data_IF_067586108809
#
_entry.id   IF_067586108809
#
_cell.length_a   1.000
_cell.length_b   1.000
_cell.length_c   1.000
_cell.angle_alpha   90.00
_cell.angle_beta   90.00
_cell.angle_gamma   90.00
#
_symmetry.space_group_name_H-M   'P 1'
#
loop_
_entity.id
_entity.type
_entity.pdbx_description
1 polymer ?
#
# COMPACT_ATOMS: atom_id res chain seq x y z
N UNK A 1 13.65 -25.05 -4.08
CA UNK A 1 13.23 -24.86 -2.22
C UNK A 1 13.46 -23.67 -2.00
N UNK A 2 12.67 -22.71 -2.00
CA UNK A 2 12.66 -21.36 -1.14
C UNK A 2 12.66 -21.68 0.32
N UNK A 3 13.79 -21.34 1.07
CA UNK A 3 13.69 -21.58 2.52
C UNK A 3 12.64 -19.77 3.06
N UNK A 4 11.88 -19.91 4.17
CA UNK A 4 11.24 -19.09 4.33
C UNK A 4 11.87 -18.05 4.70
N UNK A 5 12.15 -17.15 4.56
CA UNK A 5 12.82 -15.72 4.80
C UNK A 5 12.33 -15.78 6.39
N UNK A 6 13.06 -16.11 7.44
CA UNK A 6 12.87 -15.59 8.62
C UNK A 6 12.48 -15.00 8.90
N UNK A 7 11.31 -14.53 9.45
CA UNK A 7 10.47 -13.25 9.80
C UNK A 7 11.57 -12.32 10.43
N UNK A 8 11.62 -11.26 10.40
CA UNK A 8 12.39 -9.93 10.81
C UNK A 8 12.22 -9.71 12.03
N UNK A 9 12.57 -10.19 12.99
CA UNK A 9 12.76 -9.92 14.58
C UNK A 9 12.23 -8.15 14.99
N UNK A 10 12.57 -7.80 13.75
CA UNK A 10 12.13 -5.83 13.64
C UNK A 10 10.74 -5.78 13.66
N UNK A 11 9.74 -6.83 13.21
CA UNK A 11 8.35 -6.35 12.45
C UNK A 11 7.33 -7.07 13.92
N UNK A 12 8.12 -7.24 15.11
CA UNK A 12 7.88 -8.39 16.08
C UNK A 12 7.40 -7.28 17.63
N UNK A 13 6.87 -5.64 17.48
CA UNK A 13 6.31 -5.51 18.73
C UNK A 13 5.48 -4.37 18.30
N UNK A 14 4.41 -4.06 17.82
CA UNK A 14 3.70 -2.64 18.26
C UNK A 14 2.92 -3.20 19.69
N UNK A 15 3.50 -3.08 20.87
CA UNK A 15 2.78 -3.29 22.49
C UNK A 15 1.59 -1.87 22.22
N UNK A 16 0.50 -2.58 21.83
CA UNK A 16 -0.54 -1.77 22.23
C UNK A 16 -2.06 -1.92 21.60
N UNK A 17 -2.37 -2.89 20.79
CA UNK A 17 -3.15 -3.32 20.02
C UNK A 17 -4.45 -4.18 20.85
N UNK A 18 -3.98 -4.55 22.55
CA UNK A 18 -5.19 -4.87 22.95
C UNK A 18 -6.00 -4.58 23.43
N UNK A 19 -6.55 -3.14 23.84
CA UNK A 19 -7.42 -2.38 24.07
C UNK A 19 -8.46 -1.77 23.50
N UNK A 20 -8.57 -1.77 22.05
CA UNK A 20 -9.41 -1.41 21.79
C UNK A 20 -11.08 -1.61 21.56
N UNK A 21 -11.53 -2.14 22.81
CA UNK A 21 -12.84 -2.03 22.84
C UNK A 21 -14.12 -0.90 22.49
N UNK A 22 -14.28 -0.69 21.08
CA UNK A 22 -15.26 -0.20 20.81
C UNK A 22 -16.61 0.18 21.40
N UNK A 23 -16.99 1.60 22.08
CA UNK A 23 -18.36 1.47 22.45
C UNK A 23 -19.01 2.19 21.05
N UNK A 24 -20.09 2.27 20.88
CA UNK A 24 -20.81 2.76 19.66
C UNK A 24 -21.75 3.63 20.30
N UNK A 25 -21.61 5.06 19.52
CA UNK A 25 -22.74 5.85 19.70
C UNK A 25 -22.45 7.31 18.09
N UNK A 26 -23.00 6.89 17.33
CA UNK A 26 -23.15 8.04 16.32
C UNK A 26 -24.25 8.20 16.04
N UNK A 27 -25.06 9.76 16.48
CA UNK A 27 -26.12 10.37 16.07
C UNK A 27 -26.43 9.63 14.41
N UNK A 28 -27.76 9.96 13.87
CA UNK A 28 -28.78 9.88 12.89
C UNK A 28 -28.41 11.11 12.40
N UNK A 29 -27.89 11.34 11.20
CA UNK A 29 -28.10 13.24 10.32
C UNK A 29 -28.34 12.61 8.75
N UNK A 30 -29.66 12.85 8.14
CA UNK A 30 -30.08 12.60 6.95
C UNK A 30 -28.96 13.10 5.80
N UNK A 31 -28.53 11.85 4.96
CA UNK A 31 -27.65 11.76 3.85
C UNK A 31 -28.53 12.22 2.70
N UNK A 32 -27.71 13.20 1.73
CA UNK A 32 -28.33 13.58 0.48
C UNK A 32 -26.96 12.50 -0.16
N UNK A 33 -27.44 11.27 -0.76
CA UNK A 33 -26.74 10.44 -1.62
C UNK A 33 -26.69 10.72 -2.71
N UNK A 34 -26.17 10.81 -3.60
CA UNK A 34 -26.14 10.99 -5.20
C UNK A 34 -25.40 9.74 -5.66
N UNK A 35 -26.63 8.95 -6.32
CA UNK A 35 -26.18 7.58 -7.12
C UNK A 35 -26.30 7.37 -8.29
N UNK A 36 -25.22 7.12 -9.27
CA UNK A 36 -24.81 6.79 -10.33
C UNK A 36 -24.71 5.85 -10.82
N UNK A 37 -25.74 4.83 -11.54
CA UNK A 37 -25.70 3.88 -12.18
C UNK A 37 -25.73 3.65 -13.13
N UNK A 38 -24.92 2.76 -13.89
CA UNK A 38 -24.03 2.71 -15.53
C UNK A 38 -23.94 0.94 -15.71
N UNK A 39 -24.75 0.55 -15.92
CA UNK A 39 -24.66 -0.60 -16.83
C UNK A 39 -23.74 -0.70 -18.29
N UNK A 40 -22.79 -1.24 -18.72
CA UNK A 40 -22.41 -1.68 -19.67
C UNK A 40 -22.43 -2.73 -20.25
N UNK A 41 -22.70 -3.17 -21.45
CA UNK A 41 -22.79 -4.23 -22.11
C UNK A 41 -21.36 -4.49 -22.83
N UNK A 42 -20.79 -5.80 -23.28
CA UNK A 42 -19.53 -5.82 -24.11
C UNK A 42 -19.76 -7.32 -24.91
N UNK A 43 -20.06 -7.17 -26.26
CA UNK A 43 -20.46 -8.57 -26.68
C UNK A 43 -18.70 -8.68 -27.95
N UNK A 44 -18.10 -9.89 -27.64
CA UNK A 44 -17.07 -9.87 -28.33
C UNK A 44 -16.94 -11.18 -29.08
N UNK A 45 -17.07 -11.37 -30.64
CA UNK A 45 -17.23 -12.64 -31.17
C UNK A 45 -15.88 -12.82 -31.40
N UNK A 46 -14.56 -13.68 -30.92
CA UNK A 46 -13.81 -14.50 -31.79
C UNK A 46 -13.88 -15.63 -32.37
N UNK A 47 -13.21 -15.26 -33.59
CA UNK A 47 -12.93 -16.26 -34.66
C UNK A 47 -11.25 -16.44 -34.77
N UNK A 48 -11.93 -17.88 -34.28
CA UNK A 48 -10.26 -18.53 -34.10
C UNK A 48 -9.83 -19.49 -35.79
N UNK A 49 -9.41 -19.45 -36.49
CA UNK A 49 -9.00 -20.27 -37.64
C UNK A 49 -8.18 -21.35 -36.66
N UNK A 50 -8.76 -22.89 -36.71
CA UNK A 50 -7.82 -23.68 -36.61
C UNK A 50 -7.63 -24.83 -37.44
N UNK A 51 -6.80 -25.81 -37.80
CA UNK A 51 -6.05 -26.76 -38.88
C UNK A 51 -7.62 -27.75 -38.06
N UNK A 52 -8.36 -27.26 -38.40
CA UNK A 52 -9.42 -28.68 -39.03
C UNK A 52 -11.39 -27.60 -38.10
N UNK A 53 -11.45 -26.44 -38.43
CA UNK A 53 -12.86 -25.89 -38.80
C UNK A 53 -12.26 -24.33 -37.87
N UNK A 54 -13.19 -23.34 -38.15
CA UNK A 54 -13.56 -21.98 -37.68
C UNK A 54 -13.73 -22.28 -36.05
N UNK A 55 -13.19 -21.79 -34.99
CA UNK A 55 -13.94 -22.52 -33.25
C UNK A 55 -14.31 -21.08 -33.44
N UNK A 56 -14.96 -20.58 -33.06
CA UNK A 56 -16.17 -19.71 -32.71
C UNK A 56 -16.53 -19.57 -31.15
N UNK A 57 -15.51 -18.11 -30.86
CA UNK A 57 -16.09 -18.32 -29.50
C UNK A 57 -16.39 -16.85 -29.19
N UNK A 58 -18.22 -17.18 -28.49
CA UNK A 58 -18.74 -15.65 -27.90
C UNK A 58 -18.43 -15.29 -26.17
N UNK A 59 -17.96 -14.38 -26.34
CA UNK A 59 -17.35 -13.80 -25.16
C UNK A 59 -18.19 -12.85 -24.36
N UNK A 60 -19.35 -12.95 -23.41
CA UNK A 60 -20.50 -12.15 -23.00
C UNK A 60 -19.95 -11.28 -21.33
N UNK A 61 -19.73 -9.97 -21.76
CA UNK A 61 -19.25 -9.11 -20.57
C UNK A 61 -20.02 -8.72 -20.18
N UNK A 62 -20.85 -8.61 -18.52
CA UNK A 62 -21.87 -7.46 -18.26
C UNK A 62 -20.99 -6.71 -17.24
N UNK A 63 -20.96 -5.93 -17.59
CA UNK A 63 -19.69 -5.02 -16.32
C UNK A 63 -20.77 -4.29 -16.13
N UNK A 64 -21.39 -4.00 -14.37
CA UNK A 64 -22.15 -3.07 -13.85
C UNK A 64 -21.07 -2.52 -13.04
N UNK A 65 -21.07 -0.90 -13.25
CA UNK A 65 -20.80 0.17 -12.22
C UNK A 65 -21.88 0.98 -11.48
N UNK A 66 -21.82 0.31 -9.99
CA UNK A 66 -22.21 0.89 -8.77
C UNK A 66 -21.40 2.40 -8.56
N UNK A 67 -21.55 3.34 -8.75
CA UNK A 67 -20.44 4.92 -8.50
C UNK A 67 -21.48 5.67 -7.21
N UNK A 68 -20.99 5.29 -6.36
CA UNK A 68 -21.38 5.97 -5.03
C UNK A 68 -20.55 7.55 -4.83
N UNK A 69 -20.76 8.69 -4.67
CA UNK A 69 -20.12 9.61 -4.24
C UNK A 69 -20.74 10.44 -2.86
N UNK A 70 -19.76 9.82 -1.82
CA UNK A 70 -20.49 10.66 -0.92
C UNK A 70 -19.67 11.73 -0.44
N UNK A 71 -20.17 13.13 -0.69
CA UNK A 71 -19.72 14.50 -0.22
C UNK A 71 -20.27 14.97 1.15
N UNK A 72 -18.94 14.69 2.16
CA UNK A 72 -18.80 15.11 3.83
C UNK A 72 -18.29 16.53 3.89
N UNK A 73 -19.09 17.50 4.37
CA UNK A 73 -18.83 18.49 5.19
C UNK A 73 -18.58 18.08 6.55
N UNK A 74 -16.46 17.98 6.30
CA UNK A 74 -16.10 17.84 7.76
C UNK A 74 -16.58 19.01 8.88
N UNK A 75 -15.85 18.49 10.27
CA UNK A 75 -16.42 19.53 11.54
C UNK A 75 -15.80 20.76 11.36
N UNK A 76 -14.79 20.86 10.44
CA UNK A 76 -13.70 22.21 10.24
C UNK A 76 -14.44 23.28 8.72
N UNK A 77 -14.21 23.94 8.68
CA UNK A 77 -14.57 24.20 7.10
C UNK A 77 -13.82 24.23 5.99
N UNK A 78 -12.60 23.68 6.18
CA UNK A 78 -11.89 23.36 5.33
C UNK A 78 -11.72 22.39 4.64
N UNK A 79 -11.95 20.63 4.71
CA UNK A 79 -12.26 19.82 4.57
C UNK A 79 -13.55 19.38 3.80
N UNK A 80 -13.20 19.40 2.27
CA UNK A 80 -14.22 18.73 1.57
C UNK A 80 -13.44 17.30 0.72
N UNK A 81 -13.76 16.30 1.45
CA UNK A 81 -13.29 15.05 1.03
C UNK A 81 -14.44 14.42 0.24
N UNK A 82 -14.59 14.31 -0.96
CA UNK A 82 -14.78 13.19 -2.20
C UNK A 82 -14.32 11.77 -2.12
N UNK A 83 -15.32 11.21 -1.65
CA UNK A 83 -15.36 9.43 -1.17
C UNK A 83 -15.83 9.24 -2.43
N UNK A 84 -15.16 8.81 -3.32
CA UNK A 84 -16.05 8.01 -4.84
C UNK A 84 -15.26 6.26 -4.48
N UNK A 85 -16.69 5.71 -4.54
CA UNK A 85 -16.22 3.81 -4.63
C UNK A 85 -16.98 3.80 -6.07
N UNK A 86 -16.42 3.27 -6.64
CA UNK A 86 -16.68 2.13 -7.27
C UNK A 86 -16.71 0.47 -7.12
N UNK A 87 -18.01 -0.14 -7.52
CA UNK A 87 -18.13 -1.32 -7.34
C UNK A 87 -17.84 -1.86 -8.60
N UNK A 88 -17.10 -2.60 -9.11
CA UNK A 88 -17.05 -3.27 -10.54
C UNK A 88 -17.53 -4.55 -10.56
N UNK A 89 -18.87 -5.24 -10.93
CA UNK A 89 -19.24 -6.53 -11.12
C UNK A 89 -18.67 -6.98 -12.25
N UNK A 90 -17.93 -7.44 -12.81
CA UNK A 90 -17.64 -8.94 -14.24
C UNK A 90 -18.48 -9.63 -14.41
N UNK A 91 -19.62 -10.02 -15.01
CA UNK A 91 -19.86 -11.74 -14.61
C UNK A 91 -19.16 -11.72 -16.96
N UNK A 92 -18.38 -12.32 -16.75
CA UNK A 92 -17.90 -13.03 -17.99
C UNK A 92 -18.60 -14.53 -18.32
N UNK A 93 -19.17 -14.51 -19.18
CA UNK A 93 -19.78 -15.84 -19.98
C UNK A 93 -18.86 -16.47 -20.78
N UNK A 94 -18.05 -17.29 -21.52
CA UNK A 94 -17.53 -17.61 -21.96
C UNK A 94 -18.72 -19.52 -22.44
N UNK A 95 -18.40 -19.45 -24.02
CA UNK A 95 -19.19 -20.53 -24.25
C UNK A 95 -18.40 -21.20 -25.68
N UNK A 96 -18.29 -22.20 -25.22
CA UNK A 96 -17.55 -23.52 -26.38
C UNK A 96 -18.62 -24.62 -26.10
N UNK A 97 -19.50 -24.64 -27.25
CA UNK A 97 -20.42 -25.79 -27.47
C UNK A 97 -21.73 -25.56 -26.30
N UNK A 98 -22.25 -26.94 -25.78
CA UNK A 98 -23.05 -26.81 -24.55
C UNK A 98 -22.65 -26.47 -22.73
N UNK A 99 -21.39 -26.06 -22.76
CA UNK A 99 -20.89 -25.63 -21.39
C UNK A 99 -20.86 -24.74 -21.54
N UNK A 100 -21.08 -23.50 -20.10
CA UNK A 100 -21.21 -21.97 -20.15
C UNK A 100 -19.88 -22.26 -18.72
N UNK A 101 -19.02 -21.31 -18.56
CA UNK A 101 -18.48 -21.33 -16.84
C UNK A 101 -18.67 -19.68 -17.03
N UNK A 102 -18.96 -19.73 -16.06
CA UNK A 102 -19.19 -18.31 -15.15
C UNK A 102 -17.83 -17.95 -14.50
N UNK A 103 -17.21 -16.68 -14.35
CA UNK A 103 -16.18 -16.54 -13.37
C UNK A 103 -16.58 -14.67 -12.52
N UNK A 104 -16.64 -14.64 -11.80
CA UNK A 104 -16.99 -13.61 -11.56
C UNK A 104 -15.73 -13.27 -10.93
N UNK A 105 -15.32 -11.90 -10.94
CA UNK A 105 -14.44 -11.34 -10.52
C UNK A 105 -14.82 -9.98 -10.08
N UNK A 106 -14.69 -9.52 -8.48
CA UNK A 106 -14.52 -8.07 -8.21
C UNK A 106 -13.51 -7.43 -7.74
N UNK A 107 -13.42 -6.36 -8.54
CA UNK A 107 -12.75 -5.54 -8.27
C UNK A 107 -13.21 -4.15 -7.52
N UNK A 108 -12.38 -4.08 -6.49
CA UNK A 108 -13.08 -2.43 -6.03
C UNK A 108 -12.03 -1.84 -5.75
N UNK A 109 -12.27 -0.43 -6.45
CA UNK A 109 -11.42 0.31 -7.11
C UNK A 109 -12.16 1.56 -5.84
N UNK A 110 -11.16 2.08 -5.31
CA UNK A 110 -11.89 3.01 -4.32
C UNK A 110 -11.00 4.19 -4.79
N UNK A 111 -11.62 5.33 -5.40
CA UNK A 111 -11.06 6.92 -5.53
C UNK A 111 -11.24 7.53 -4.51
N UNK A 112 -9.89 8.23 -3.88
CA UNK A 112 -9.98 9.45 -2.70
C UNK A 112 -9.16 10.02 -3.20
N UNK A 113 -9.66 11.25 -3.43
CA UNK A 113 -8.92 13.11 -3.73
C UNK A 113 -8.60 12.77 -1.77
N UNK A 114 -6.89 12.79 -1.77
CA UNK A 114 -7.23 13.13 -0.23
C UNK A 114 -6.59 14.33 -0.35
N UNK A 115 -6.95 15.64 -0.04
CA UNK A 115 -6.21 16.82 -0.17
C UNK A 115 -5.74 16.36 1.66
N UNK A 116 -4.26 16.52 1.74
CA UNK A 116 -3.96 16.71 2.72
C UNK A 116 -2.87 17.95 3.07
N UNK A 117 -3.35 18.58 4.93
CA UNK A 117 -2.70 19.61 4.54
C UNK A 117 -1.99 19.36 6.18
N UNK A 118 -0.28 19.11 5.76
CA UNK A 118 0.34 18.71 6.72
C UNK A 118 0.86 19.67 8.07
N UNK A 119 0.84 19.65 9.18
CA UNK A 119 0.79 20.61 10.14
C UNK A 119 1.99 19.87 10.81
N UNK A 120 2.97 20.69 10.86
CA UNK A 120 4.30 20.80 11.77
C UNK A 120 4.51 21.63 12.52
N UNK A 121 4.74 20.91 14.10
CA UNK A 121 5.08 21.99 14.94
C UNK A 121 5.90 23.02 14.56
N UNK A 122 6.06 24.36 15.03
CA UNK A 122 7.57 25.25 14.92
C UNK A 122 8.42 24.76 15.48
N UNK A 123 9.56 24.52 14.80
CA UNK A 123 10.74 24.63 14.87
C UNK A 123 11.75 25.18 13.95
N UNK A 124 13.55 25.01 14.71
CA UNK A 124 14.55 25.86 13.65
C UNK A 124 14.27 24.87 12.81
N UNK A 125 15.33 25.40 11.69
CA UNK A 125 15.83 24.54 10.60
C UNK A 125 16.68 23.00 11.28
N UNK A 126 15.94 21.89 11.12
CA UNK A 126 16.90 20.35 11.40
C UNK A 126 17.89 20.17 10.78
N UNK A 127 19.06 20.01 11.66
CA UNK A 127 20.50 19.66 11.32
C UNK A 127 20.82 18.19 12.16
N UNK A 128 21.24 17.23 11.19
CA UNK A 128 21.66 15.71 11.81
C UNK A 128 22.57 16.02 12.37
N UNK A 129 22.40 15.20 13.72
CA UNK A 129 22.96 15.38 14.65
C UNK A 129 23.96 14.05 14.83
N UNK A 130 24.66 13.99 15.67
CA UNK A 130 26.14 13.15 15.73
C UNK A 130 25.43 11.98 16.24
N UNK A 131 24.12 11.41 16.62
CA UNK A 131 23.36 10.64 16.82
C UNK A 131 23.14 9.84 15.63
N UNK A 132 22.22 10.78 14.77
CA UNK A 132 21.77 10.41 13.74
C UNK A 132 22.71 9.49 12.84
N UNK A 133 24.11 10.01 12.53
CA UNK A 133 25.38 9.80 11.84
C UNK A 133 25.52 8.47 12.05
N UNK A 134 25.84 8.32 13.34
CA UNK A 134 26.20 7.04 13.93
C UNK A 134 25.71 6.39 13.81
N UNK A 135 23.61 6.21 14.19
CA UNK A 135 22.64 5.41 13.46
C UNK A 135 22.32 4.83 12.22
N UNK A 136 22.62 6.03 11.77
CA UNK A 136 22.45 5.94 9.98
C UNK A 136 24.04 4.96 9.92
N UNK A 137 24.71 5.19 9.70
CA UNK A 137 26.17 4.18 9.42
C UNK A 137 26.41 3.36 10.17
N UNK A 138 25.66 2.94 11.52
CA UNK A 138 25.50 1.37 11.70
C UNK A 138 24.93 0.77 11.23
N UNK A 139 23.56 1.28 10.59
CA UNK A 139 22.18 0.55 9.93
C UNK A 139 22.83 -0.06 8.46
N UNK A 140 23.17 1.04 7.83
CA UNK A 140 23.31 1.04 6.36
C UNK A 140 24.67 0.50 6.19
N UNK A 141 25.89 1.00 6.70
CA UNK A 141 27.20 0.47 6.43
C UNK A 141 27.91 -0.54 7.15
N UNK A 142 27.55 -0.71 8.65
CA UNK A 142 28.29 -1.81 9.18
C UNK A 142 27.16 -3.14 9.12
N UNK A 143 26.12 -2.61 9.16
CA UNK A 143 24.98 -4.12 9.41
C UNK A 143 25.13 -4.39 8.21
N UNK A 144 24.64 -3.40 7.28
CA UNK A 144 24.30 -3.79 5.61
C UNK A 144 22.70 -4.04 5.86
N UNK A 145 22.19 -3.43 6.61
CA UNK A 145 20.77 -3.24 7.35
C UNK A 145 19.76 -3.56 5.68
N UNK A 146 18.83 -4.29 5.82
CA UNK A 146 18.08 -4.13 4.50
C UNK A 146 17.05 -3.35 4.83
N UNK A 147 16.73 -3.03 3.45
CA UNK A 147 15.45 -2.08 3.00
C UNK A 147 14.18 -2.64 3.91
N UNK A 148 13.74 -2.21 4.56
CA UNK A 148 12.56 -3.06 5.49
C UNK A 148 11.04 -2.76 4.45
N UNK A 149 11.18 -3.12 3.28
CA UNK A 149 9.68 -3.15 2.23
C UNK A 149 10.60 -4.33 1.27
N UNK A 150 11.69 -3.51 0.26
CA UNK A 150 12.31 -4.84 -0.75
C UNK A 150 13.22 -5.92 -0.21
N UNK A 151 14.00 -5.62 0.98
CA UNK A 151 15.11 -6.24 1.04
C UNK A 151 16.49 -5.88 0.59
N UNK A 152 16.14 -4.69 -0.34
CA UNK A 152 17.78 -4.86 -1.10
C UNK A 152 18.41 -4.01 0.48
N UNK A 153 19.51 -4.03 -0.08
CA UNK A 153 20.40 -3.86 1.02
C UNK A 153 21.98 -2.85 0.21
N UNK A 154 22.72 -2.27 0.80
CA UNK A 154 23.64 -1.33 0.29
C UNK A 154 24.51 -2.07 -0.39
N UNK A 155 25.06 -3.28 0.04
CA UNK A 155 26.12 -4.15 -0.54
C UNK A 155 25.19 -4.83 -1.82
N UNK A 156 24.13 -4.90 -2.09
CA UNK A 156 23.71 -5.63 -2.87
C UNK A 156 22.56 -4.32 -4.14
N UNK A 157 22.64 -3.43 -3.96
CA UNK A 157 22.36 -2.16 -4.74
C UNK A 157 22.64 -2.27 -6.56
N UNK A 158 23.48 -2.67 -6.49
CA UNK A 158 24.59 -3.13 -8.08
C UNK A 158 23.93 -4.40 -8.48
N UNK A 159 22.96 -5.51 -7.87
CA UNK A 159 22.84 -6.67 -7.89
C UNK A 159 21.44 -6.56 -8.67
N UNK A 160 21.03 -6.64 -10.01
CA UNK A 160 19.44 -6.58 -10.38
C UNK A 160 18.49 -7.55 -9.80
N UNK A 161 18.73 -8.94 -9.69
CA UNK A 161 18.21 -9.49 -9.29
C UNK A 161 17.94 -9.23 -7.83
N UNK A 162 18.56 -8.58 -6.97
CA UNK A 162 18.24 -8.32 -6.08
C UNK A 162 17.94 -6.70 -5.11
N UNK A 163 18.19 -6.40 -6.37
CA UNK A 163 17.55 -5.04 -6.67
C UNK A 163 16.53 -4.33 -7.68
N UNK A 164 15.59 -5.55 -7.71
CA UNK A 164 14.11 -5.38 -8.41
C UNK A 164 13.83 -4.21 -9.06
N UNK A 165 13.67 -3.28 -8.29
CA UNK A 165 13.28 -1.97 -7.67
C UNK A 165 14.50 -0.80 -8.78
N UNK A 166 15.78 -0.85 -9.14
CA UNK A 166 16.12 -0.48 -8.91
C UNK A 166 17.15 0.78 -8.51
N UNK A 167 16.84 0.90 -7.02
CA UNK A 167 17.41 1.34 -6.17
C UNK A 167 18.92 1.71 -5.46
N UNK A 168 19.17 3.35 -5.73
CA UNK A 168 19.84 3.75 -6.24
C UNK A 168 20.95 4.01 -4.80
N UNK A 169 20.35 4.01 -3.56
CA UNK A 169 21.14 4.10 -2.27
C UNK A 169 20.12 3.51 -1.49
N UNK A 170 20.65 3.75 0.01
CA UNK A 170 19.80 3.29 1.58
C UNK A 170 20.35 4.31 2.50
N UNK A 171 18.22 5.15 2.51
CA UNK A 171 18.23 5.91 3.51
C UNK A 171 17.90 5.37 5.03
N UNK A 172 17.56 6.19 6.10
CA UNK A 172 17.09 6.11 7.12
C UNK A 172 16.27 7.12 7.33
N UNK A 173 15.00 6.79 7.35
CA UNK A 173 13.25 7.38 7.95
C UNK A 173 13.24 7.00 9.64
N UNK A 174 12.74 8.28 10.09
CA UNK A 174 12.20 8.19 11.49
C UNK A 174 11.17 7.72 12.18
N UNK A 175 11.17 5.84 12.22
CA UNK A 175 9.31 5.53 12.08
C UNK A 175 9.55 5.19 13.85
N UNK A 176 8.68 4.97 14.66
CA UNK A 176 7.29 5.37 14.62
C UNK A 176 7.41 7.07 14.78
N UNK A 177 8.41 7.66 15.17
CA UNK A 177 7.91 9.38 15.59
C UNK A 177 8.96 9.88 14.61
N UNK A 178 8.16 10.89 13.32
CA UNK A 178 9.21 11.83 12.60
C UNK A 178 9.85 12.74 13.59
N UNK A 179 10.78 13.00 13.01
CA UNK A 179 11.67 14.27 13.67
C UNK A 179 11.47 15.61 13.27
N UNK A 180 10.35 16.04 12.67
CA UNK A 180 9.27 16.84 12.42
C UNK A 180 8.61 17.15 13.73
N UNK A 181 8.03 16.38 13.73
CA UNK A 181 7.04 16.27 15.03
C UNK A 181 7.48 16.08 16.51
N UNK A 182 8.70 15.93 16.85
CA UNK A 182 9.22 15.49 18.05
C UNK A 182 9.06 16.92 18.78
N UNK A 183 8.47 17.94 18.40
CA UNK A 183 8.63 19.53 19.50
C UNK A 183 6.82 19.40 20.10
N UNK A 184 5.78 18.24 19.09
CA UNK A 184 4.70 18.23 19.47
C UNK A 184 4.43 16.93 20.08
N UNK A 185 5.30 16.04 20.87
CA UNK A 185 5.50 14.98 21.68
C UNK A 185 5.27 15.35 22.97
N UNK A 186 4.81 14.31 23.71
CA UNK A 186 4.54 14.25 24.79
C UNK A 186 5.36 13.17 25.53
N UNK A 187 6.48 13.65 26.57
CA UNK A 187 7.67 12.40 26.63
C UNK A 187 7.18 11.44 27.78
N UNK A 188 5.78 11.52 28.37
CA UNK A 188 5.26 10.94 29.13
C UNK A 188 4.41 9.80 28.77
N UNK A 189 3.77 10.36 27.94
CA UNK A 189 2.78 9.11 26.64
C UNK A 189 3.89 8.40 26.28
N UNK A 190 4.75 8.94 25.72
CA UNK A 190 6.03 8.06 24.83
C UNK A 190 6.78 6.89 25.73
N UNK A 191 6.90 7.41 27.24
CA UNK A 191 8.01 6.36 28.29
C UNK A 191 6.77 5.24 28.13
N UNK A 192 5.11 5.43 28.35
CA UNK A 192 4.87 4.27 28.07
C UNK A 192 4.82 2.99 27.10
N UNK A 193 5.22 3.47 25.48
CA UNK A 193 5.76 2.52 24.97
C UNK A 193 7.62 2.32 24.74
N UNK A 194 8.18 3.61 25.09
CA UNK A 194 9.36 3.45 25.02
C UNK A 194 10.12 3.94 26.08
N UNK A 195 10.21 3.11 27.18
CA UNK A 195 10.35 3.24 28.55
C UNK A 195 11.91 4.62 28.92
N UNK A 196 12.62 4.22 27.87
CA UNK A 196 14.08 4.87 27.89
C UNK A 196 13.72 6.28 27.55
N UNK A 197 12.30 6.75 27.22
CA UNK A 197 12.00 8.61 27.19
C UNK A 197 11.56 8.67 28.43
N UNK A 198 11.92 9.50 29.25
CA UNK A 198 11.84 10.07 30.34
C UNK A 198 11.31 11.41 30.38
N UNK A 199 12.09 11.72 29.71
CA UNK A 199 11.84 13.85 29.27
C UNK A 199 12.09 14.02 27.85
N UNK A 200 12.27 14.97 27.79
CA UNK A 200 12.71 15.81 26.26
C UNK A 200 14.04 15.78 26.08
N UNK A 201 14.72 15.36 26.85
CA UNK A 201 16.34 15.42 26.69
C UNK A 201 16.36 13.93 25.53
N UNK A 202 15.80 12.85 26.23
CA UNK A 202 15.90 11.50 26.40
C UNK A 202 15.30 11.22 25.23
N UNK A 203 13.95 12.05 24.93
CA UNK A 203 13.03 12.08 23.47
C UNK A 203 14.12 12.75 22.47
N UNK A 204 15.15 13.53 22.68
CA UNK A 204 15.82 14.02 21.65
C UNK A 204 16.60 12.70 21.13
N UNK A 205 16.95 12.02 21.98
CA UNK A 205 18.30 11.51 21.64
C UNK A 205 17.68 10.22 21.45
N UNK A 206 16.15 9.53 21.64
CA UNK A 206 15.55 8.50 20.97
C UNK A 206 15.21 8.96 19.24
N UNK A 207 14.61 10.11 19.08
CA UNK A 207 14.26 10.16 17.78
C UNK A 207 15.34 10.05 17.03
N UNK A 208 16.79 10.11 16.90
CA UNK A 208 17.97 9.92 15.99
C UNK A 208 18.94 8.69 16.40
N UNK A 209 18.08 7.83 17.46
CA UNK A 209 18.01 6.18 17.55
C UNK A 209 17.71 5.29 17.00
N UNK A 210 18.90 4.61 16.65
CA UNK A 210 18.50 3.25 15.80
C UNK A 210 17.20 2.38 16.25
N UNK A 211 16.50 2.73 17.25
CA UNK A 211 15.25 2.71 17.57
C UNK A 211 13.77 2.96 17.08
N UNK A 212 14.23 4.38 16.56
CA UNK A 212 13.39 4.71 15.62
C UNK A 212 13.90 5.20 14.22
N UNK A 213 14.38 4.63 13.60
CA UNK A 213 15.05 4.43 12.08
C UNK A 213 14.85 3.26 12.20
N UNK A 214 14.10 3.23 10.25
CA UNK A 214 13.81 2.50 9.43
C UNK A 214 14.78 2.74 8.16
N UNK A 215 15.04 1.58 8.17
CA UNK A 215 16.04 1.91 6.98
C UNK A 215 15.15 1.57 5.31
N UNK A 216 15.30 2.01 4.25
CA UNK A 216 14.45 2.16 3.44
C UNK A 216 15.87 2.18 2.06
N UNK A 217 15.32 1.87 0.66
CA UNK A 217 16.16 2.28 -0.36
C UNK A 217 15.32 3.70 -0.74
N UNK A 218 16.23 4.92 -1.46
CA UNK A 218 15.49 5.88 -1.67
C UNK A 218 14.22 5.62 -2.87
N UNK A 219 13.66 4.83 -3.14
CA UNK A 219 12.65 4.13 -3.81
C UNK A 219 11.41 4.34 -2.63
N UNK A 220 11.49 3.40 -1.57
CA UNK A 220 10.28 3.15 -1.16
C UNK A 220 10.77 4.15 0.25
N UNK A 221 11.26 4.94 0.35
CA UNK A 221 11.67 6.35 0.88
C UNK A 221 10.90 7.29 0.33
N UNK A 222 10.63 7.79 -0.80
CA UNK A 222 10.48 8.93 -1.36
C UNK A 222 9.33 8.39 -2.96
N UNK A 223 9.71 7.65 -3.88
CA UNK A 223 9.15 7.18 -4.67
C UNK A 223 7.37 7.99 -4.40
N UNK A 224 7.09 8.28 -5.19
CA UNK A 224 5.29 9.07 -5.22
C UNK A 224 4.47 7.16 -5.03
N UNK A 225 4.81 6.60 -5.81
CA UNK A 225 4.05 5.16 -5.52
C UNK A 225 4.01 3.84 -4.97
N UNK A 226 5.62 4.02 -4.57
CA UNK A 226 5.70 3.21 -3.52
C UNK A 226 6.43 3.70 -1.72
N UNK A 227 6.84 4.63 -1.97
CA UNK A 227 7.26 5.71 -0.85
C UNK A 227 6.73 6.25 0.71
N UNK A 228 7.43 5.72 1.70
CA UNK A 228 6.60 6.13 2.56
C UNK A 228 5.80 7.41 2.59
N UNK A 229 6.69 8.23 1.95
CA UNK A 229 6.00 9.84 2.52
C UNK A 229 5.14 10.18 1.48
N UNK A 230 4.57 9.11 0.53
CA UNK A 230 3.86 9.95 0.00
C UNK A 230 2.43 8.59 0.15
N UNK A 231 2.60 7.49 0.28
CA UNK A 231 1.39 6.19 0.35
C UNK A 231 0.84 6.71 1.57
N UNK A 232 -0.37 5.93 1.87
CA UNK A 232 -0.66 5.46 3.38
C UNK A 232 -0.31 4.27 3.72
N UNK A 233 -0.17 4.88 5.07
CA UNK A 233 0.33 3.22 6.32
C UNK A 233 -0.18 2.07 5.58
N UNK A 234 -0.90 1.67 5.38
CA UNK A 234 -1.49 0.34 5.39
C UNK A 234 -1.16 0.10 3.38
N UNK A 235 -1.14 1.29 2.23
CA UNK A 235 -0.62 0.55 1.11
C UNK A 235 0.93 0.44 1.07
N UNK A 236 1.82 1.31 2.12
CA UNK A 236 3.72 1.25 2.35
C UNK A 236 3.65 -0.24 2.68
N UNK A 237 2.52 -0.75 4.31
CA UNK A 237 3.38 -1.91 4.77
C UNK A 237 2.99 -3.03 3.98
N UNK A 238 1.94 -2.90 3.00
CA UNK A 238 1.42 -4.55 2.40
C UNK A 238 2.16 -4.69 1.34
N UNK A 239 3.36 -3.89 0.82
CA UNK A 239 4.05 -3.91 -0.23
C UNK A 239 4.94 -5.53 -0.43
N UNK A 240 4.90 -5.70 0.53
CA UNK A 240 6.45 -6.97 1.05
C UNK A 240 5.78 -8.39 0.42
N UNK A 241 4.60 -8.13 1.11
CA UNK A 241 3.38 -9.35 0.89
C UNK A 241 2.28 -9.13 -0.61
N UNK A 242 2.80 -8.40 -1.29
CA UNK A 242 2.24 -8.87 -2.76
C UNK A 242 3.10 -9.75 -3.33
N UNK A 243 2.01 -10.72 -4.60
CA UNK A 243 2.64 -10.63 -5.40
C UNK A 243 3.80 -9.88 -6.51
N UNK A 244 4.79 -10.77 -7.12
CA UNK A 244 5.77 -9.12 -8.00
C UNK A 244 5.10 -9.12 -9.04
N UNK A 245 5.12 -7.52 -8.94
CA UNK A 245 4.52 -7.01 -10.44
C UNK A 245 3.13 -6.11 -9.85
N UNK A 246 2.64 -6.83 -8.95
CA UNK A 246 1.20 -6.26 -8.10
C UNK A 246 1.52 -4.44 -7.62
N UNK A 247 0.35 -4.15 -8.23
CA UNK A 247 0.73 -2.04 -7.52
C UNK A 247 -0.37 -1.94 -6.70
N UNK A 248 -0.31 -1.40 -5.81
CA UNK A 248 -1.71 -0.78 -5.08
C UNK A 248 -1.91 0.37 -5.24
N UNK A 249 -0.74 1.35 -5.78
CA UNK A 249 -1.32 2.78 -6.44
C UNK A 249 -0.99 2.92 -7.34
N UNK A 250 -1.62 3.72 -7.95
CA UNK A 250 -1.38 3.98 -9.45
C UNK A 250 -1.61 5.69 -9.62
N UNK A 251 -1.16 6.37 -10.51
CA UNK A 251 -1.47 7.56 -11.23
C UNK A 251 -2.40 7.88 -11.76
N UNK A 252 -3.63 8.52 -11.64
CA UNK A 252 -5.28 8.20 -11.89
C UNK A 252 -5.07 8.19 -13.47
N UNK A 253 -4.33 8.52 -14.55
CA UNK A 253 -4.08 8.31 -15.91
C UNK A 253 -3.79 6.97 -16.37
N UNK A 254 -3.33 5.95 -15.41
CA UNK A 254 -2.26 5.19 -15.84
C UNK A 254 -3.82 3.88 -14.87
N UNK A 255 -4.35 4.04 -13.96
CA UNK A 255 -5.21 3.37 -13.06
C UNK A 255 -5.60 2.07 -14.26
N UNK A 256 -6.13 2.02 -14.93
CA UNK A 256 -6.77 1.32 -15.75
C UNK A 256 -5.89 0.21 -16.42
N UNK A 257 -4.58 0.90 -16.66
CA UNK A 257 -3.62 -0.09 -16.99
C UNK A 257 -2.93 -1.06 -15.77
N UNK A 258 -2.63 -0.57 -15.28
CA UNK A 258 -1.87 -0.90 -13.43
C UNK A 258 -3.77 -2.00 -13.57
N UNK A 259 -4.36 -1.62 -13.08
CA UNK A 259 -5.97 -2.56 -12.93
C UNK A 259 -5.80 -3.76 -13.54
N UNK A 260 -5.37 -3.77 -15.21
CA UNK A 260 -5.14 -4.96 -16.10
C UNK A 260 -4.15 -5.74 -16.14
N UNK A 261 -3.08 -4.99 -15.91
CA UNK A 261 -1.71 -5.46 -15.00
C UNK A 261 -1.96 -6.48 -14.03
N UNK A 262 -2.51 -6.14 -12.86
CA UNK A 262 -2.97 -6.73 -11.83
C UNK A 262 -3.57 -8.03 -12.04
N UNK A 263 -4.92 -7.61 -12.55
CA UNK A 263 -5.25 -8.89 -12.98
C UNK A 263 -4.77 -10.35 -13.69
N UNK A 264 -3.77 -10.02 -14.69
CA UNK A 264 -2.66 -10.56 -15.20
C UNK A 264 -1.95 -11.30 -14.21
N UNK A 265 -1.82 -10.87 -13.12
CA UNK A 265 -0.65 -11.13 -11.87
C UNK A 265 -1.15 -12.02 -10.80
N UNK A 266 -2.70 -11.71 -10.57
CA UNK A 266 -3.35 -12.47 -9.91
C UNK A 266 -3.76 -13.68 -10.28
N UNK A 267 -4.11 -13.71 -11.61
CA UNK A 267 -4.76 -14.87 -12.37
C UNK A 267 -3.67 -16.05 -12.81
N UNK A 268 -2.04 -15.59 -13.10
CA UNK A 268 -1.39 -16.29 -12.81
C UNK A 268 -0.60 -17.06 -11.81
N UNK A 269 -0.96 -16.38 -10.78
CA UNK A 269 -0.59 -16.97 -9.39
C UNK A 269 -1.90 -18.17 -8.91
N UNK A 270 -3.42 -17.65 -9.58
CA UNK A 270 -4.28 -18.63 -8.74
C UNK A 270 -4.07 -19.88 -9.79
N UNK A 271 -4.04 -19.72 -10.84
CA UNK A 271 -4.44 -20.42 -11.85
C UNK A 271 -2.63 -21.84 -11.53
N UNK A 272 -2.15 -21.30 -10.83
CA UNK A 272 -0.85 -22.50 -10.50
C UNK A 272 -1.72 -23.39 -9.44
N UNK A 273 -2.39 -22.67 -8.46
CA UNK A 273 -2.75 -23.37 -7.04
C UNK A 273 -3.92 -24.35 -7.68
N UNK A 274 -4.76 -24.85 -9.11
CA UNK A 274 -5.62 -25.47 -9.19
C UNK A 274 -5.00 -27.02 -9.78
N UNK A 275 -4.28 -27.63 -9.20
CA UNK A 275 -4.25 -28.80 -9.45
C UNK A 275 -5.61 -29.68 -10.14
N UNK A 276 -5.89 -29.60 -10.89
CA UNK A 276 -7.06 -30.61 -11.50
C UNK A 276 -6.63 -30.51 -12.82
N UNK A 277 -5.75 -31.61 -12.44
CA UNK A 277 -5.67 -32.94 -13.76
C UNK A 277 -3.89 -33.31 -13.63
N UNK A 278 -4.11 -34.25 -12.15
CA UNK A 278 -3.44 -35.80 -12.07
C UNK A 278 -4.16 -36.61 -12.30
#
# INVERSE_FOLDING_TARGET
>A
MFQPLRFNPLLKAIPGLAHLKLTPQAAHHAKTHAHVHTDEQIELDRLQALPGGIKETHVHEHITKDVKVDTKRGRSATELRQHITEDIKVRRIEGTGDTTSDTLTHVHATVVSVAQIEMTPPHPPREDTPIYHRSHHHLVHTMDTPCAICGVRRSTLHHPHENPFGAQDLETHHYPIERSLMNACDPKRLHIMFPQIKDYATLEEFIDSEANLMVLCDIHHRHPHHGIHHLLAQDFFIQPFLYNGYEVVADPKEAAKVMAENEKVIRRHTARDNPTHR
#
